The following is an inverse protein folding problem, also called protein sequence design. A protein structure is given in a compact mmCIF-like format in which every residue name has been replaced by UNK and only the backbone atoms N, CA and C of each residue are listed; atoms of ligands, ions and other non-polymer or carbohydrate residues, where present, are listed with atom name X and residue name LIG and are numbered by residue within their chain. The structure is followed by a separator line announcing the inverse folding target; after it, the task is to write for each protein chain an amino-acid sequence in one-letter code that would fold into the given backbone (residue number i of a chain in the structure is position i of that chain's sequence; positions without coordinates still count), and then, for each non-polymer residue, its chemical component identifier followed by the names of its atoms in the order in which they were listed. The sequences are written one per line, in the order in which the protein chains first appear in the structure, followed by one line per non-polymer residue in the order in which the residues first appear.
data_IF_347595360150
#
_entry.id   IF_347595360150
#
_cell.length_a   1.000
_cell.length_b   1.000
_cell.length_c   1.000
_cell.angle_alpha   90.00
_cell.angle_beta   90.00
_cell.angle_gamma   90.00
#
_symmetry.space_group_name_H-M   'P 1'
#
loop_
_entity.id
_entity.type
_entity.pdbx_description
1 polymer ?
#
# COMPACT_ATOMS: atom_id res chain seq x y z
N UNK A 1 61.27 -7.25 -44.80
CA UNK A 1 62.11 -5.98 -44.42
C UNK A 1 60.81 -5.00 -44.22
N UNK A 2 61.10 -4.54 -43.01
CA UNK A 2 61.04 -3.18 -42.78
C UNK A 2 59.15 -2.79 -41.91
N UNK A 3 58.97 -2.29 -40.77
CA UNK A 3 59.51 -2.09 -40.08
C UNK A 3 58.36 -1.30 -39.08
N UNK A 4 58.62 -1.47 -37.47
CA UNK A 4 57.90 -0.78 -36.58
C UNK A 4 56.97 -0.28 -36.52
N UNK A 5 55.63 0.48 -35.96
CA UNK A 5 55.77 1.03 -34.51
C UNK A 5 54.38 0.74 -33.41
N UNK A 6 54.90 0.71 -32.74
CA UNK A 6 53.42 0.67 -31.23
C UNK A 6 53.31 1.94 -31.52
N UNK A 7 51.81 2.23 -31.17
CA UNK A 7 50.81 3.77 -30.68
C UNK A 7 49.93 3.24 -29.79
N UNK A 8 51.09 3.92 -28.40
CA UNK A 8 49.87 3.57 -27.20
C UNK A 8 49.04 4.49 -27.55
N UNK A 9 47.46 4.95 -26.96
CA UNK A 9 46.81 6.14 -27.06
C UNK A 9 46.17 5.52 -25.91
N UNK A 10 45.35 6.49 -25.00
CA UNK A 10 45.16 6.26 -23.46
C UNK A 10 43.76 6.03 -22.64
N UNK A 11 43.68 5.40 -22.02
CA UNK A 11 42.69 5.05 -20.99
C UNK A 11 42.12 6.47 -20.61
N UNK A 12 41.73 7.67 -21.87
CA UNK A 12 41.02 8.52 -20.82
C UNK A 12 40.19 8.96 -21.67
N UNK A 13 38.97 8.12 -22.58
CA UNK A 13 37.78 8.75 -23.19
C UNK A 13 36.40 8.55 -22.33
N UNK A 14 36.62 7.57 -20.99
CA UNK A 14 35.39 7.42 -20.70
C UNK A 14 34.52 7.86 -19.46
N UNK A 15 35.43 8.95 -19.11
CA UNK A 15 35.42 10.10 -17.87
C UNK A 15 34.44 11.67 -18.59
N UNK A 16 34.25 11.75 -20.01
CA UNK A 16 33.35 12.75 -20.35
C UNK A 16 31.98 12.35 -20.71
N UNK A 17 31.68 11.29 -20.73
CA UNK A 17 30.21 10.55 -20.88
C UNK A 17 29.48 11.00 -19.77
N UNK A 18 29.37 11.21 -18.74
CA UNK A 18 29.05 11.23 -17.29
C UNK A 18 28.49 12.31 -17.53
N UNK A 19 29.01 13.13 -17.62
CA UNK A 19 28.39 14.90 -17.43
C UNK A 19 27.62 15.61 -18.00
N UNK A 20 27.09 14.79 -18.63
CA UNK A 20 26.00 15.82 -19.91
C UNK A 20 24.54 15.52 -19.34
N UNK A 21 24.47 14.40 -18.09
CA UNK A 21 23.00 14.15 -17.77
C UNK A 21 22.54 15.13 -16.56
N UNK A 22 23.37 16.20 -15.93
CA UNK A 22 23.48 17.58 -14.74
C UNK A 22 22.83 18.47 -15.79
N UNK A 23 21.16 18.50 -15.76
CA UNK A 23 20.64 20.00 -16.13
C UNK A 23 19.35 19.60 -17.06
N UNK A 24 18.82 18.63 -16.84
CA UNK A 24 16.99 19.26 -16.70
C UNK A 24 16.14 18.68 -16.11
N UNK A 25 16.17 19.60 -15.29
CA UNK A 25 14.68 19.69 -14.41
C UNK A 25 13.83 20.04 -15.12
N UNK A 26 13.72 19.15 -16.59
CA UNK A 26 12.22 19.05 -17.47
C UNK A 26 11.12 18.80 -16.35
N UNK A 27 10.50 19.63 -15.78
CA UNK A 27 9.36 19.47 -15.42
C UNK A 27 8.68 19.85 -16.68
N UNK A 28 7.87 18.34 -16.74
CA UNK A 28 7.22 17.95 -17.55
C UNK A 28 5.75 18.61 -17.75
N UNK A 29 6.06 20.02 -17.68
CA UNK A 29 4.90 20.94 -17.74
C UNK A 29 4.07 20.79 -19.73
N UNK A 30 2.68 20.41 -19.40
CA UNK A 30 2.22 20.76 -20.94
C UNK A 30 1.89 21.87 -21.31
N UNK A 31 2.78 22.16 -22.68
CA UNK A 31 2.33 23.69 -23.29
C UNK A 31 1.26 23.84 -24.17
N UNK A 32 0.56 24.98 -24.23
CA UNK A 32 -0.68 25.03 -25.01
C UNK A 32 -0.11 25.77 -26.18
N UNK A 33 -0.04 25.19 -27.25
CA UNK A 33 0.42 26.00 -28.60
C UNK A 33 -0.75 26.42 -29.45
N UNK A 34 -0.63 27.63 -29.70
CA UNK A 34 -1.92 28.63 -30.42
C UNK A 34 -1.01 27.99 -32.21
N UNK A 35 -1.39 27.39 -33.00
CA UNK A 35 -0.71 27.25 -34.34
C UNK A 35 -1.65 28.67 -35.16
N UNK A 36 -0.74 28.51 -36.14
CA UNK A 36 -0.96 29.94 -37.30
C UNK A 36 -2.43 29.60 -37.86
N UNK A 37 -2.73 28.33 -37.86
CA UNK A 37 -4.55 27.70 -38.37
C UNK A 37 -5.26 28.52 -37.34
N UNK A 38 -5.20 28.69 -36.05
CA UNK A 38 -6.02 28.97 -35.09
C UNK A 38 -6.26 27.26 -34.02
N UNK A 39 -5.40 26.34 -34.30
CA UNK A 39 -5.73 25.08 -33.62
C UNK A 39 -5.26 25.31 -32.63
N UNK A 40 -4.94 24.36 -31.45
CA UNK A 40 -4.43 24.15 -30.25
C UNK A 40 -3.91 23.04 -30.16
N UNK A 41 -2.58 22.82 -29.82
CA UNK A 41 -1.85 21.48 -29.68
C UNK A 41 -1.16 21.56 -28.66
N UNK A 42 -1.06 20.46 -27.46
CA UNK A 42 -0.59 20.39 -26.38
C UNK A 42 0.64 19.32 -26.50
N UNK A 43 1.69 19.99 -25.72
CA UNK A 43 3.24 19.24 -26.26
C UNK A 43 4.03 19.48 -24.93
N UNK A 44 4.87 18.64 -24.49
CA UNK A 44 5.41 18.45 -23.80
C UNK A 44 6.70 19.43 -23.71
N UNK A 45 7.11 19.91 -24.66
CA UNK A 45 8.19 21.48 -24.81
C UNK A 45 7.59 22.16 -25.29
N UNK A 46 8.56 23.31 -25.11
CA UNK A 46 8.43 24.85 -24.71
C UNK A 46 7.15 24.76 -26.50
N UNK A 47 6.57 25.86 -27.13
CA UNK A 47 6.12 26.42 -28.24
C UNK A 47 7.56 27.11 -29.27
N UNK A 48 7.01 26.41 -30.05
CA UNK A 48 8.32 27.11 -31.04
C UNK A 48 7.89 28.59 -31.38
N UNK A 49 8.97 29.83 -30.96
CA UNK A 49 9.20 30.35 -31.72
C UNK A 49 8.09 31.91 -31.74
N UNK A 50 6.64 31.57 -31.62
CA UNK A 50 5.62 32.75 -32.04
C UNK A 50 4.36 32.40 -31.47
N UNK A 51 4.70 31.37 -30.14
CA UNK A 51 2.91 31.00 -29.42
C UNK A 51 3.43 32.04 -28.04
N UNK A 52 2.70 33.24 -27.67
CA UNK A 52 2.09 33.79 -26.77
C UNK A 52 1.73 33.07 -25.70
N UNK A 53 2.81 32.88 -24.45
CA UNK A 53 2.53 31.64 -23.42
C UNK A 53 1.98 32.39 -22.58
N UNK A 54 -0.07 32.72 -22.91
CA UNK A 54 -0.75 33.02 -22.16
C UNK A 54 -0.70 32.14 -20.84
N UNK A 55 -0.74 32.72 -19.86
CA UNK A 55 -0.96 31.76 -18.33
C UNK A 55 -1.66 31.11 -18.33
N UNK A 56 -1.89 29.76 -18.42
CA UNK A 56 -2.66 28.78 -18.05
C UNK A 56 -3.88 29.52 -16.40
N UNK A 57 -4.95 29.74 -17.20
CA UNK A 57 -5.91 29.92 -16.47
C UNK A 57 -6.99 28.35 -16.50
N UNK A 58 -6.34 27.21 -15.40
CA UNK A 58 -7.30 26.52 -15.55
C UNK A 58 -9.02 26.44 -15.22
N UNK A 59 -9.62 25.79 -16.35
CA UNK A 59 -10.90 26.03 -16.25
C UNK A 59 -11.53 25.59 -15.09
N UNK A 60 -11.76 26.29 -13.82
CA UNK A 60 -12.15 25.39 -12.62
C UNK A 60 -13.91 25.68 -12.41
N UNK A 61 -14.51 25.85 -13.42
CA UNK A 61 -16.00 26.29 -13.10
C UNK A 61 -16.40 24.90 -13.09
N UNK A 62 -17.56 25.12 -12.15
CA UNK A 62 -18.40 24.20 -12.02
C UNK A 62 -19.37 23.85 -13.50
N UNK A 63 -20.17 22.64 -13.73
CA UNK A 63 -21.08 22.26 -14.94
C UNK A 63 -22.05 23.35 -15.22
N UNK A 64 -22.27 24.41 -14.05
CA UNK A 64 -23.32 25.64 -14.37
C UNK A 64 -22.23 26.58 -14.90
N UNK A 65 -20.84 26.90 -14.88
CA UNK A 65 -19.87 28.10 -15.35
C UNK A 65 -19.76 28.82 -13.98
N UNK A 66 -19.89 28.43 -12.51
CA UNK A 66 -19.54 29.18 -11.28
C UNK A 66 -18.17 29.05 -11.38
N UNK A 67 -17.40 29.98 -10.93
CA UNK A 67 -15.98 30.14 -10.73
C UNK A 67 -15.46 29.10 -9.81
N UNK A 68 -15.96 28.23 -8.65
CA UNK A 68 -15.62 27.21 -7.98
C UNK A 68 -17.17 25.94 -8.06
N UNK A 69 -16.78 25.32 -8.65
CA UNK A 69 -17.53 23.90 -8.92
C UNK A 69 -18.09 23.33 -6.76
N UNK A 70 -19.05 23.86 -6.42
CA UNK A 70 -19.07 22.92 -4.75
C UNK A 70 -19.37 21.92 -5.19
N UNK A 71 -18.20 20.98 -5.58
CA UNK A 71 -18.13 19.82 -4.65
C UNK A 71 -18.35 19.66 -3.40
N UNK A 72 -19.42 19.45 -2.96
CA UNK A 72 -20.29 19.45 -1.40
C UNK A 72 -18.62 17.96 -0.79
N UNK A 73 -18.42 16.75 -1.53
CA UNK A 73 -17.39 16.47 -1.15
C UNK A 73 -16.09 16.73 -0.96
N UNK A 74 -15.71 16.49 0.19
CA UNK A 74 -13.96 16.15 0.55
C UNK A 74 -13.59 15.22 0.09
N UNK A 75 -12.67 15.38 -1.12
CA UNK A 75 -11.92 14.75 -1.47
C UNK A 75 -10.32 14.62 -0.83
N UNK A 76 -9.95 15.15 0.05
CA UNK A 76 -8.79 14.99 0.60
C UNK A 76 -8.03 13.51 0.70
N UNK A 77 -7.05 13.49 0.54
CA UNK A 77 -6.15 11.90 0.89
C UNK A 77 -6.47 12.09 2.83
N UNK A 78 -6.60 13.02 3.60
CA UNK A 78 -7.18 12.82 4.95
C UNK A 78 -8.64 12.45 4.80
N UNK A 79 -9.79 12.91 4.55
CA UNK A 79 -11.08 12.69 4.37
C UNK A 79 -11.36 11.02 4.16
N UNK A 80 -10.58 11.04 3.20
CA UNK A 80 -10.35 8.84 2.58
C UNK A 80 -9.58 8.03 3.68
N UNK A 81 -8.52 8.38 4.07
CA UNK A 81 -7.90 7.83 5.41
C UNK A 81 -8.48 7.80 6.57
N UNK A 82 -9.42 9.10 6.93
CA UNK A 82 -10.13 8.58 8.16
C UNK A 82 -11.36 7.84 7.77
N UNK A 83 -12.06 7.57 6.54
CA UNK A 83 -13.50 7.05 5.94
C UNK A 83 -12.44 5.42 6.31
N UNK A 84 -11.94 5.28 5.54
CA UNK A 84 -10.84 3.90 5.60
C UNK A 84 -11.11 3.46 7.16
N UNK A 85 -10.31 4.36 8.19
CA UNK A 85 -10.09 3.85 9.21
C UNK A 85 -11.54 3.34 9.98
N UNK A 86 -12.30 4.17 10.11
CA UNK A 86 -13.89 4.00 10.51
C UNK A 86 -14.88 3.26 10.26
N UNK A 87 -14.41 2.20 8.71
CA UNK A 87 -14.56 1.29 7.87
C UNK A 87 -14.07 0.13 8.80
N UNK A 88 -12.55 -0.05 8.91
CA UNK A 88 -11.75 -1.05 9.49
C UNK A 88 -12.24 -0.99 10.74
N UNK A 89 -12.21 -0.34 11.92
CA UNK A 89 -12.95 -0.43 13.03
C UNK A 89 -14.62 -1.08 13.13
N UNK A 90 -14.87 -0.76 12.05
CA UNK A 90 -16.51 -1.30 12.16
C UNK A 90 -16.17 -2.27 11.84
N UNK A 91 -15.86 -2.22 10.90
CA UNK A 91 -15.31 -4.22 10.12
C UNK A 91 -15.14 -4.93 11.12
N UNK A 92 -13.95 -4.73 12.35
CA UNK A 92 -13.38 -5.23 13.10
C UNK A 92 -14.12 -5.82 14.70
N UNK A 93 -15.14 -4.73 14.91
CA UNK A 93 -15.93 -5.12 15.99
C UNK A 93 -17.15 -5.41 15.34
N UNK A 94 -17.83 -5.52 14.29
CA UNK A 94 -18.67 -6.64 13.82
C UNK A 94 -18.24 -8.42 13.89
N UNK A 95 -16.98 -8.25 13.29
CA UNK A 95 -16.20 -9.75 13.53
C UNK A 95 -16.35 -10.29 15.12
N UNK A 96 -16.21 -9.24 15.70
CA UNK A 96 -15.88 -9.53 17.45
C UNK A 96 -17.03 -9.84 17.90
N UNK A 97 -17.84 -9.35 17.05
CA UNK A 97 -19.64 -9.27 18.08
C UNK A 97 -19.93 -10.48 17.88
N UNK A 98 -19.75 -11.01 16.46
CA UNK A 98 -20.06 -12.36 15.27
C UNK A 98 -19.72 -13.53 16.12
N UNK A 99 -18.27 -13.67 16.61
CA UNK A 99 -17.33 -14.75 17.04
C UNK A 99 -18.07 -14.86 18.59
N UNK A 100 -18.40 -13.59 19.16
CA UNK A 100 -19.03 -13.74 20.53
C UNK A 100 -20.41 -14.53 20.73
N UNK A 101 -21.20 -13.97 19.54
CA UNK A 101 -22.61 -14.84 19.44
C UNK A 101 -22.20 -15.92 19.10
N UNK A 102 -21.60 -16.33 17.94
CA UNK A 102 -21.36 -17.77 17.45
C UNK A 102 -20.54 -18.96 18.91
N UNK A 103 -19.92 -18.21 19.82
CA UNK A 103 -19.14 -18.72 20.92
C UNK A 103 -20.07 -19.26 21.69
N UNK A 104 -21.22 -18.06 22.11
CA UNK A 104 -22.77 -18.10 23.15
C UNK A 104 -23.20 -19.47 22.15
N UNK A 105 -23.79 -19.46 21.19
CA UNK A 105 -24.18 -20.30 20.82
C UNK A 105 -23.99 -21.90 20.23
N UNK A 106 -22.78 -21.98 20.33
CA UNK A 106 -21.92 -22.96 20.96
C UNK A 106 -22.13 -23.75 21.65
N UNK A 107 -22.15 -22.95 23.12
CA UNK A 107 -22.42 -23.38 24.56
C UNK A 107 -23.60 -23.66 24.48
N UNK A 108 -24.59 -23.34 24.24
CA UNK A 108 -26.06 -23.61 24.51
C UNK A 108 -26.01 -25.49 23.44
N UNK A 109 -25.11 -25.38 22.59
CA UNK A 109 -25.41 -26.37 21.57
C UNK A 109 -24.55 -27.71 22.82
N UNK A 110 -23.54 -27.46 23.09
CA UNK A 110 -22.33 -28.41 23.47
C UNK A 110 -22.81 -28.50 24.92
N UNK A 111 -23.74 -27.66 25.92
CA UNK A 111 -23.58 -27.70 27.53
C UNK A 111 -21.92 -27.09 27.47
N UNK A 112 -22.03 -26.38 29.00
CA UNK A 112 -21.37 -26.17 29.36
C UNK A 112 -19.80 -27.34 29.49
N UNK A 113 -18.71 -27.03 28.91
CA UNK A 113 -17.60 -27.96 29.01
C UNK A 113 -17.26 -28.65 30.60
N UNK A 114 -17.39 -30.22 30.57
CA UNK A 114 -17.08 -30.88 31.83
C UNK A 114 -15.61 -29.91 32.18
N UNK A 115 -15.72 -29.34 33.66
CA UNK A 115 -14.92 -28.19 34.51
C UNK A 115 -13.83 -29.52 35.01
N UNK A 116 -13.90 -30.54 34.90
CA UNK A 116 -12.79 -31.56 34.82
C UNK A 116 -11.61 -31.56 33.63
N UNK A 117 -10.46 -31.13 34.29
CA UNK A 117 -9.54 -31.00 34.10
C UNK A 117 -8.86 -32.03 33.08
N UNK A 118 -8.87 -31.64 31.63
CA UNK A 118 -8.57 -32.87 30.38
C UNK A 118 -6.62 -32.63 30.57
N UNK A 119 -5.67 -33.73 31.12
CA UNK A 119 -4.68 -33.33 30.92
C UNK A 119 -3.94 -33.52 29.99
N UNK A 120 -4.62 -35.05 29.05
CA UNK A 120 -4.34 -35.29 27.51
C UNK A 120 -4.09 -33.92 26.99
N UNK A 121 -5.73 -33.37 26.73
CA UNK A 121 -6.00 -32.54 26.05
C UNK A 121 -4.96 -31.14 26.59
N UNK A 122 -4.22 -30.96 27.69
CA UNK A 122 -4.27 -30.00 27.99
C UNK A 122 -2.54 -30.17 27.58
N UNK A 123 -2.25 -30.79 27.76
CA UNK A 123 -1.13 -31.36 26.88
C UNK A 123 -0.57 -31.29 25.68
N UNK A 124 -1.74 -31.47 24.96
CA UNK A 124 -1.53 -31.16 23.00
C UNK A 124 -1.73 -30.16 23.26
N UNK A 125 -2.83 -29.55 23.50
CA UNK A 125 -2.90 -28.04 23.52
C UNK A 125 -1.74 -27.01 23.83
N UNK A 126 -0.82 -27.55 24.80
CA UNK A 126 0.38 -26.53 25.05
C UNK A 126 1.35 -26.53 24.24
N UNK A 127 1.34 -28.00 23.60
CA UNK A 127 2.05 -28.26 21.78
C UNK A 127 2.18 -27.32 21.01
N UNK A 128 0.87 -27.08 21.12
CA UNK A 128 0.67 -26.72 20.11
C UNK A 128 0.62 -24.69 19.92
N UNK A 129 0.43 -24.46 21.06
CA UNK A 129 0.86 -22.98 21.90
C UNK A 129 1.99 -22.64 21.33
N UNK A 130 3.26 -23.44 21.58
CA UNK A 130 4.82 -23.54 21.16
C UNK A 130 4.92 -24.08 20.01
N UNK A 131 4.49 -24.66 19.45
CA UNK A 131 4.52 -24.32 18.06
C UNK A 131 4.08 -23.40 17.50
N UNK A 132 2.80 -23.12 17.62
CA UNK A 132 2.24 -21.88 16.23
C UNK A 132 3.42 -20.32 17.49
N UNK A 133 3.48 -20.29 18.57
CA UNK A 133 4.34 -19.09 18.81
C UNK A 133 5.83 -19.00 17.95
N UNK A 134 6.47 -20.42 18.10
CA UNK A 134 7.26 -20.55 17.47
C UNK A 134 7.07 -20.17 15.59
N UNK A 135 6.04 -20.19 15.03
CA UNK A 135 5.92 -20.13 13.86
C UNK A 135 5.64 -18.04 14.01
N UNK A 136 5.47 -17.67 15.17
CA UNK A 136 5.26 -16.49 14.92
C UNK A 136 6.65 -15.50 14.88
N UNK A 137 7.34 -16.14 15.85
CA UNK A 137 9.21 -15.98 16.12
C UNK A 137 10.29 -16.25 14.62
N UNK A 138 9.37 -17.39 13.48
CA UNK A 138 10.15 -17.26 12.02
C UNK A 138 9.91 -16.60 11.15
N UNK A 139 9.21 -15.53 11.65
CA UNK A 139 8.55 -14.52 10.79
C UNK A 139 7.25 -14.92 9.83
N UNK A 140 6.60 -14.34 8.90
CA UNK A 140 5.69 -14.57 7.80
C UNK A 140 6.21 -13.84 6.87
N UNK A 141 5.69 -14.62 5.68
CA UNK A 141 5.58 -13.69 4.08
C UNK A 141 4.76 -12.81 3.88
N UNK A 142 3.39 -13.09 4.01
CA UNK A 142 2.00 -11.77 3.65
C UNK A 142 1.29 -11.93 5.14
N UNK A 143 1.03 -10.69 5.03
CA UNK A 143 0.02 -10.19 6.50
C UNK A 143 -1.12 -10.96 7.06
N UNK A 144 -1.57 -11.89 5.67
CA UNK A 144 -2.64 -13.16 5.98
C UNK A 144 -2.32 -14.41 6.63
N UNK A 145 -0.83 -14.46 5.87
CA UNK A 145 -0.29 -15.54 7.32
C UNK A 145 -0.15 -15.55 8.67
N UNK A 146 0.44 -14.10 8.63
CA UNK A 146 0.30 -13.48 10.19
C UNK A 146 -0.90 -13.68 11.22
N UNK A 147 -2.16 -13.06 10.66
CA UNK A 147 -3.46 -12.93 10.80
C UNK A 147 -3.50 -14.64 11.40
N UNK A 148 -3.47 -15.71 10.06
CA UNK A 148 -3.68 -16.91 10.75
C UNK A 148 -2.65 -17.35 11.89
N UNK A 149 -1.44 -16.88 11.87
CA UNK A 149 -0.82 -17.86 12.85
C UNK A 149 -1.08 -17.57 14.29
N UNK A 150 -1.97 -16.13 14.34
CA UNK A 150 -2.16 -15.40 15.75
C UNK A 150 -3.18 -15.82 15.68
N UNK A 151 -4.41 -15.98 14.63
CA UNK A 151 -5.56 -16.80 15.44
C UNK A 151 -5.22 -18.03 15.93
N UNK A 152 -4.38 -18.78 15.39
CA UNK A 152 -4.13 -20.71 15.44
C UNK A 152 -3.71 -20.52 17.04
N UNK A 153 -2.93 -19.39 17.38
CA UNK A 153 -1.88 -19.00 18.98
C UNK A 153 -3.27 -18.88 19.67
N UNK A 154 -4.08 -18.16 19.47
CA UNK A 154 -5.18 -17.59 20.79
C UNK A 154 -6.22 -18.56 20.53
N UNK A 155 -6.70 -19.35 19.73
CA UNK A 155 -7.75 -20.68 19.56
C UNK A 155 -6.94 -21.22 20.37
N UNK A 156 -5.93 -22.02 20.52
CA UNK A 156 -4.91 -23.34 21.79
C UNK A 156 -4.93 -22.66 22.80
N UNK A 157 -4.62 -21.26 23.03
CA UNK A 157 -4.47 -20.97 24.37
C UNK A 157 -5.82 -20.63 25.13
N UNK A 158 -7.21 -20.32 24.06
CA UNK A 158 -8.24 -20.48 24.55
C UNK A 158 -8.31 -21.89 25.55
N UNK A 159 -8.33 -23.15 24.39
CA UNK A 159 -8.05 -24.66 24.77
C UNK A 159 -7.47 -25.05 26.04
N UNK A 160 -6.33 -24.33 26.17
CA UNK A 160 -5.23 -24.38 27.44
C UNK A 160 -6.26 -23.83 28.73
N UNK A 161 -6.81 -23.04 28.67
CA UNK A 161 -7.35 -22.32 29.58
C UNK A 161 -9.09 -23.01 30.01
N UNK A 162 -9.31 -23.98 28.56
CA UNK A 162 -10.61 -24.98 29.05
C UNK A 162 -10.15 -26.01 29.58
N UNK A 163 -8.98 -26.43 29.19
CA UNK A 163 -9.04 -28.40 29.56
C UNK A 163 -7.06 -28.12 30.79
N UNK A 164 -6.36 -27.22 31.03
CA UNK A 164 -5.46 -26.94 31.77
C UNK A 164 -6.14 -26.70 33.01
N UNK A 165 -7.17 -25.76 32.92
CA UNK A 165 -7.61 -25.08 34.64
C UNK A 165 -8.93 -25.79 34.97
#
# INVERSE_FOLDING_TARGET
MDTSRLLQVPASATALSLALLIAADAHAGLFKCKQPDGRVIYQQTACGGHADVDPFEVDIRGPDGSKSGKSSRDYSVGSQAKAMRTQRERLSKARRQARARAAAAARRVTGSPSKTPNRSKCAKHRAEVAKWKQKLLNGYHERTEKVYNENKLEHHQALVDQYCD
#
